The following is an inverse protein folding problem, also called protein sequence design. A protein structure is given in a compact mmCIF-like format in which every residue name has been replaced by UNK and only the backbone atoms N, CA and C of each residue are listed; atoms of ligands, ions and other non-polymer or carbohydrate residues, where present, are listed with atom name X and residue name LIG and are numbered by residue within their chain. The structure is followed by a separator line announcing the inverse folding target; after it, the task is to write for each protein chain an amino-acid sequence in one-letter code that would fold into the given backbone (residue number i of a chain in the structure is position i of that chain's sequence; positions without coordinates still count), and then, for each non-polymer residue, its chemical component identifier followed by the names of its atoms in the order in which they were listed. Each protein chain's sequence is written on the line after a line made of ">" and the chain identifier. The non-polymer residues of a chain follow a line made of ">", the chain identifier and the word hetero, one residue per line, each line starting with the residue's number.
data_IF_321751087745
#
_entry.id   IF_321751087745
#
_cell.length_a   1.000
_cell.length_b   1.000
_cell.length_c   1.000
_cell.angle_alpha   90.00
_cell.angle_beta   90.00
_cell.angle_gamma   90.00
#
_symmetry.space_group_name_H-M   'P 1'
#
loop_
_entity.id
_entity.type
_entity.pdbx_description
1 polymer ?
#
# COMPACT_ATOMS: atom_id res chain seq x y z
N UNK A 1 -55.46 47.52 61.92
CA UNK A 1 -56.94 47.07 60.94
C UNK A 1 -56.54 45.97 59.96
N UNK A 2 -56.97 45.37 59.84
CA UNK A 2 -56.40 44.11 59.12
C UNK A 2 -56.80 44.20 57.71
N UNK A 3 -55.54 44.64 56.53
CA UNK A 3 -56.82 44.79 55.26
C UNK A 3 -57.14 43.22 54.65
N UNK A 4 -57.95 43.11 54.80
CA UNK A 4 -58.55 41.86 54.03
C UNK A 4 -59.23 42.19 52.23
N UNK A 5 -57.53 41.57 51.87
CA UNK A 5 -57.11 41.27 50.37
C UNK A 5 -58.81 40.47 49.54
N UNK A 6 -59.18 41.38 48.80
CA UNK A 6 -60.11 41.03 47.94
C UNK A 6 -60.34 39.65 47.53
N UNK A 7 -61.00 39.06 47.32
CA UNK A 7 -60.92 37.75 46.85
C UNK A 7 -60.22 37.29 45.83
N UNK A 8 -60.35 38.13 44.72
CA UNK A 8 -59.38 37.74 43.45
C UNK A 8 -58.01 37.72 43.73
N UNK A 9 -58.05 38.53 44.35
CA UNK A 9 -56.17 38.05 44.83
C UNK A 9 -55.73 36.68 45.39
N UNK A 10 -56.39 36.25 46.11
CA UNK A 10 -56.09 35.29 46.82
C UNK A 10 -56.44 33.84 45.69
N UNK A 11 -57.28 34.26 44.56
CA UNK A 11 -57.45 33.26 43.34
C UNK A 11 -55.97 33.16 42.40
N UNK A 12 -55.67 34.60 42.31
CA UNK A 12 -54.30 34.61 41.42
C UNK A 12 -53.02 34.31 42.24
N UNK A 13 -52.89 34.29 43.81
CA UNK A 13 -51.85 33.48 44.17
C UNK A 13 -51.86 32.01 44.31
N UNK A 14 -53.55 31.52 44.44
CA UNK A 14 -53.58 30.39 44.04
C UNK A 14 -53.27 29.60 42.77
N UNK A 15 -53.51 30.48 41.91
CA UNK A 15 -52.99 30.33 40.41
C UNK A 15 -51.73 30.10 40.42
N UNK A 16 -51.07 31.13 40.43
CA UNK A 16 -49.48 31.21 40.71
C UNK A 16 -48.94 29.68 41.18
N UNK A 17 -49.52 29.36 42.43
CA UNK A 17 -48.98 28.47 43.19
C UNK A 17 -49.33 26.93 42.19
N UNK A 18 -50.47 27.20 41.55
CA UNK A 18 -50.60 26.10 41.30
C UNK A 18 -49.51 25.49 39.89
N UNK A 19 -49.30 26.85 39.28
CA UNK A 19 -48.50 26.39 37.93
C UNK A 19 -47.24 26.29 38.23
N UNK A 20 -46.50 26.66 39.41
CA UNK A 20 -45.36 26.78 39.92
C UNK A 20 -45.01 24.84 40.59
N UNK A 21 -45.92 24.30 40.93
CA UNK A 21 -46.48 22.93 41.32
C UNK A 21 -46.36 22.26 40.01
N UNK A 22 -47.03 22.51 39.08
CA UNK A 22 -47.29 22.05 37.64
C UNK A 22 -45.49 21.43 37.08
N UNK A 23 -45.26 22.75 36.83
CA UNK A 23 -43.60 22.87 36.05
C UNK A 23 -43.02 21.81 37.03
N UNK A 24 -42.80 21.88 38.39
CA UNK A 24 -41.65 21.17 38.60
C UNK A 24 -42.23 19.63 39.11
N UNK A 25 -43.46 19.16 38.87
CA UNK A 25 -43.81 17.81 38.87
C UNK A 25 -43.45 17.44 37.38
N UNK A 26 -44.12 18.79 36.46
CA UNK A 26 -43.34 18.04 34.54
C UNK A 26 -41.93 17.63 34.73
N UNK A 27 -41.11 18.71 35.48
CA UNK A 27 -39.88 18.53 35.18
C UNK A 27 -39.06 17.27 35.94
N UNK A 28 -39.67 16.99 37.04
CA UNK A 28 -39.31 15.60 37.76
C UNK A 28 -39.84 14.45 36.93
N UNK A 29 -41.03 14.34 35.87
CA UNK A 29 -41.87 13.36 35.78
C UNK A 29 -40.56 13.09 34.39
N UNK A 30 -40.34 14.27 33.53
CA UNK A 30 -39.66 14.25 32.37
C UNK A 30 -38.15 13.62 32.79
N UNK A 31 -37.73 13.95 34.07
CA UNK A 31 -36.17 13.64 34.32
C UNK A 31 -35.99 12.17 34.23
N UNK A 32 -37.12 11.18 34.44
CA UNK A 32 -36.72 9.78 34.57
C UNK A 32 -36.42 9.03 33.22
N UNK A 33 -36.40 9.68 32.03
CA UNK A 33 -36.13 8.88 30.66
C UNK A 33 -35.22 9.35 29.44
N UNK A 34 -34.84 10.17 30.79
CA UNK A 34 -33.25 10.51 29.42
C UNK A 34 -31.82 10.56 30.51
N UNK A 35 -32.03 9.12 30.08
CA UNK A 35 -30.06 8.54 30.06
C UNK A 35 -29.54 9.32 28.78
N UNK A 36 -28.87 10.25 28.86
CA UNK A 36 -27.88 10.75 28.10
C UNK A 36 -27.54 9.25 26.89
N UNK A 37 -27.71 9.51 25.82
CA UNK A 37 -26.81 8.22 24.95
C UNK A 37 -25.77 8.40 25.45
N UNK A 38 -24.76 7.47 26.03
CA UNK A 38 -23.54 7.50 26.15
C UNK A 38 -22.68 7.59 24.84
N UNK A 39 -22.30 8.70 24.07
CA UNK A 39 -22.19 9.28 23.20
C UNK A 39 -20.85 8.82 23.09
N UNK A 40 -20.47 7.50 22.58
CA UNK A 40 -19.46 6.53 22.12
C UNK A 40 -18.36 6.22 22.93
N UNK A 41 -18.35 5.35 23.37
CA UNK A 41 -17.54 4.46 23.64
C UNK A 41 -16.07 5.29 22.58
N UNK A 42 -15.44 6.09 22.89
CA UNK A 42 -14.50 6.81 22.13
C UNK A 42 -13.32 5.19 22.35
N UNK A 43 -13.62 4.30 21.20
CA UNK A 43 -12.78 3.44 21.18
C UNK A 43 -11.17 3.89 20.77
N UNK A 44 -10.38 4.34 21.66
CA UNK A 44 -9.22 4.79 21.05
C UNK A 44 -8.20 3.47 20.22
N UNK A 45 -8.96 3.60 18.78
CA UNK A 45 -8.56 2.55 17.89
C UNK A 45 -7.52 3.63 17.42
N UNK A 46 -6.89 3.64 17.37
CA UNK A 46 -5.81 4.25 16.66
C UNK A 46 -5.61 4.46 15.21
N UNK A 47 -6.35 4.75 14.68
CA UNK A 47 -6.75 4.77 13.12
C UNK A 47 -5.66 5.31 12.53
N UNK A 48 -4.65 4.51 11.37
CA UNK A 48 -3.54 4.95 10.39
C UNK A 48 -4.40 5.33 9.64
N UNK A 49 -4.98 6.43 8.58
CA UNK A 49 -4.96 6.84 7.48
C UNK A 49 -3.75 6.51 6.64
N UNK A 50 -3.68 5.80 5.47
CA UNK A 50 -2.74 5.87 4.61
C UNK A 50 -3.67 5.76 3.17
N UNK A 51 -1.96 6.63 2.08
CA UNK A 51 -2.12 6.51 1.16
C UNK A 51 -1.70 5.92 0.46
N UNK A 52 -2.30 5.19 -0.46
CA UNK A 52 -1.15 4.32 -1.45
C UNK A 52 -1.74 5.25 -2.75
N UNK A 53 -0.49 4.98 -3.75
CA UNK A 53 -0.38 5.57 -5.03
C UNK A 53 0.79 4.57 -6.11
N UNK A 54 0.80 4.08 -7.43
CA UNK A 54 1.72 4.18 -8.30
C UNK A 54 1.06 2.32 -8.83
N UNK A 55 2.16 1.91 -8.57
CA UNK A 55 2.33 0.73 -9.39
C UNK A 55 1.67 -0.56 -8.21
N UNK A 56 0.37 -0.68 -8.02
CA UNK A 56 -0.62 -1.43 -7.23
C UNK A 56 -1.81 -1.83 -8.03
N UNK A 57 -2.56 -2.77 -7.80
CA UNK A 57 -4.03 -2.89 -8.66
C UNK A 57 -4.62 -1.97 -7.84
N UNK A 58 -4.92 -1.77 -6.38
CA UNK A 58 -5.83 -0.84 -5.93
C UNK A 58 -5.16 0.28 -5.30
N UNK A 59 -5.29 1.05 -5.89
CA UNK A 59 -4.69 2.37 -5.22
C UNK A 59 -5.77 3.03 -4.13
N UNK A 60 -5.60 4.11 -3.58
CA UNK A 60 -6.48 4.87 -2.65
C UNK A 60 -6.28 5.01 -1.30
N UNK A 61 -6.98 5.39 -0.70
CA UNK A 61 -6.60 5.35 0.83
C UNK A 61 -7.15 4.30 1.61
N UNK A 62 -6.73 4.19 2.16
CA UNK A 62 -6.48 2.62 3.08
C UNK A 62 -6.34 3.60 4.81
N UNK A 63 -7.69 2.80 6.15
CA UNK A 63 -7.44 2.73 7.22
C UNK A 63 -7.05 1.70 7.47
N UNK A 64 -6.11 1.69 8.08
CA UNK A 64 -5.30 0.08 9.25
C UNK A 64 -5.10 0.71 10.60
N UNK A 65 -5.38 -0.59 11.47
CA UNK A 65 -5.14 -0.43 13.11
C UNK A 65 -3.45 0.17 13.13
N UNK A 66 -3.59 1.04 13.71
CA UNK A 66 -1.98 1.18 14.66
C UNK A 66 -1.38 -0.02 14.81
N UNK A 67 -0.09 0.42 14.52
CA UNK A 67 1.05 -0.72 14.48
C UNK A 67 0.78 -1.89 13.19
N UNK A 68 -0.11 -1.56 12.03
CA UNK A 68 -0.07 -2.21 10.68
C UNK A 68 1.67 -2.02 10.37
N UNK A 69 1.94 -3.24 9.15
CA UNK A 69 3.22 -2.84 8.74
C UNK A 69 2.87 -2.65 7.27
N UNK A 70 3.98 -2.02 6.71
CA UNK A 70 4.03 -1.78 5.11
C UNK A 70 3.54 -3.27 4.45
N UNK A 71 3.91 -4.25 4.77
CA UNK A 71 3.29 -5.65 4.42
C UNK A 71 1.86 -5.96 4.22
N UNK A 72 1.07 -5.56 5.57
CA UNK A 72 0.29 -5.55 5.37
C UNK A 72 -1.05 -5.05 4.58
N UNK A 73 -0.59 -3.15 4.33
CA UNK A 73 -0.86 -2.63 3.27
C UNK A 73 -0.60 -3.21 1.79
N UNK A 74 0.50 -3.32 1.55
CA UNK A 74 0.58 -4.01 0.15
C UNK A 74 -0.04 -5.21 -0.19
N UNK A 75 -0.64 -6.15 0.58
CA UNK A 75 -1.21 -7.00 0.49
C UNK A 75 -2.75 -6.76 0.28
N UNK A 76 -3.57 -5.72 0.92
CA UNK A 76 -4.83 -5.20 0.58
C UNK A 76 -4.62 -3.86 -0.84
N UNK A 77 -3.47 -3.99 -1.51
CA UNK A 77 -3.32 -2.94 -2.53
C UNK A 77 -3.01 -3.70 -3.49
N UNK A 78 -2.48 -5.05 -3.22
CA UNK A 78 -1.79 -5.90 -4.09
C UNK A 78 -0.96 -5.25 -5.31
N UNK A 79 0.41 -5.31 -5.36
CA UNK A 79 1.65 -4.57 -5.75
C UNK A 79 1.34 -5.39 -7.25
N UNK A 80 1.68 -4.84 -8.28
CA UNK A 80 1.71 -5.47 -9.77
C UNK A 80 2.68 -6.38 -9.97
N UNK A 81 3.07 -7.01 -11.31
CA UNK A 81 4.54 -7.42 -11.28
C UNK A 81 5.40 -6.78 -11.79
N UNK A 82 5.10 -5.50 -12.04
CA UNK A 82 5.78 -4.43 -12.57
C UNK A 82 6.43 -3.63 -11.22
N UNK A 83 6.46 -3.79 -10.45
CA UNK A 83 6.59 -2.91 -8.94
C UNK A 83 7.60 -2.84 -8.04
N UNK A 84 8.38 -2.03 -7.82
CA UNK A 84 10.03 -2.06 -7.40
C UNK A 84 9.58 -2.08 -5.79
N UNK A 85 9.36 -3.27 -5.57
CA UNK A 85 9.94 -3.39 -4.27
C UNK A 85 10.96 -3.33 -3.82
N UNK A 86 12.02 -3.27 -4.35
CA UNK A 86 13.32 -3.25 -3.59
C UNK A 86 13.55 -2.33 -2.54
N UNK A 87 12.52 -0.96 -3.14
CA UNK A 87 13.31 0.47 -2.18
C UNK A 87 12.24 -0.18 -1.18
N UNK A 88 11.18 -0.59 -1.05
CA UNK A 88 9.89 -0.60 -0.07
C UNK A 88 10.37 -1.64 1.18
N UNK A 89 10.72 -1.26 2.09
CA UNK A 89 10.70 -2.10 3.47
C UNK A 89 9.29 -2.47 4.14
N UNK A 90 9.34 -3.46 3.64
CA UNK A 90 8.31 -4.58 4.00
C UNK A 90 8.13 -4.28 5.53
N UNK A 91 8.89 -4.83 7.00
CA UNK A 91 9.06 -4.76 7.90
C UNK A 91 8.76 -3.02 8.57
N UNK A 92 8.59 -2.28 7.85
CA UNK A 92 8.21 -0.50 8.20
C UNK A 92 7.09 -0.57 8.93
N UNK A 93 6.72 0.41 9.96
CA UNK A 93 5.45 0.62 10.71
C UNK A 93 5.31 1.72 10.00
N UNK A 94 3.68 1.96 9.64
CA UNK A 94 2.96 2.56 8.80
C UNK A 94 3.22 3.93 9.87
N UNK A 95 2.95 5.16 9.55
CA UNK A 95 2.76 6.36 10.47
C UNK A 95 1.23 7.00 9.45
N UNK A 96 1.00 7.55 10.81
CA UNK A 96 -0.72 8.23 10.06
C UNK A 96 -0.12 9.51 8.96
N UNK A 97 -1.31 9.77 8.18
CA UNK A 97 -0.90 10.64 7.17
C UNK A 97 0.07 9.75 6.27
N UNK A 98 0.38 9.03 6.16
CA UNK A 98 1.72 8.59 4.79
C UNK A 98 1.23 8.79 3.49
N UNK A 99 2.40 9.12 3.17
CA UNK A 99 1.88 8.42 1.68
C UNK A 99 2.69 7.22 0.99
N UNK A 100 2.74 6.53 0.45
CA UNK A 100 3.39 5.31 -0.11
C UNK A 100 3.04 5.60 -1.10
N UNK A 101 4.19 5.72 -2.51
CA UNK A 101 4.31 5.66 -3.91
C UNK A 101 5.38 4.39 -3.90
N UNK A 102 4.56 3.51 -4.93
CA UNK A 102 5.47 2.44 -5.74
C UNK A 102 5.46 2.62 -6.62
N UNK A 103 6.69 2.91 -7.22
CA UNK A 103 7.26 2.99 -8.67
C UNK A 103 7.08 2.02 -9.24
N UNK A 104 6.89 1.85 -10.66
CA UNK A 104 7.36 0.46 -11.43
C UNK A 104 8.90 0.44 -11.76
N UNK A 105 9.24 -1.08 -11.99
CA UNK A 105 10.78 -0.83 -11.98
C UNK A 105 10.98 -0.33 -13.73
N UNK A 106 12.00 0.33 -14.15
CA UNK A 106 12.24 0.70 -15.12
C UNK A 106 12.85 -0.36 -15.91
N UNK A 107 12.19 -0.33 -17.65
CA UNK A 107 12.76 -1.14 -18.37
C UNK A 107 13.87 -0.71 -19.28
N UNK A 108 14.99 -1.33 -19.54
CA UNK A 108 16.31 -1.30 -20.18
C UNK A 108 16.21 -1.80 -21.65
N UNK A 109 16.79 -1.24 -22.58
CA UNK A 109 16.59 -2.32 -23.79
C UNK A 109 18.26 -2.54 -24.02
N UNK A 110 18.93 -3.93 -24.25
CA UNK A 110 20.11 -3.83 -24.43
C UNK A 110 20.01 -4.52 -25.82
N UNK A 111 21.39 -4.61 -26.92
CA UNK A 111 21.69 -4.91 -27.76
C UNK A 111 22.51 -6.53 -27.79
N UNK A 112 21.46 -7.36 -28.27
CA UNK A 112 22.54 -8.96 -28.13
C UNK A 112 22.67 -9.73 -29.15
N UNK A 113 24.19 -9.85 -29.63
CA UNK A 113 24.63 -10.37 -30.96
C UNK A 113 25.27 -11.67 -30.55
N UNK A 114 25.35 -12.59 -31.75
CA UNK A 114 26.52 -13.68 -31.54
C UNK A 114 25.41 -14.97 -31.87
N UNK A 115 25.84 -15.37 -30.60
CA UNK A 115 25.46 -17.05 -30.41
C UNK A 115 24.30 -17.46 -29.88
N UNK A 116 23.16 -16.49 -30.11
CA UNK A 116 21.98 -16.18 -30.16
C UNK A 116 20.99 -16.93 -31.04
N UNK A 117 19.48 -17.33 -31.26
CA UNK A 117 18.69 -17.94 -32.23
C UNK A 117 18.07 -16.71 -32.71
N UNK A 118 18.10 -15.43 -31.93
CA UNK A 118 17.49 -14.26 -32.22
C UNK A 118 18.29 -13.09 -32.32
N UNK A 119 19.01 -12.52 -32.95
CA UNK A 119 20.04 -10.90 -32.56
C UNK A 119 18.83 -10.05 -32.16
N UNK A 120 18.97 -8.83 -32.24
CA UNK A 120 18.12 -7.92 -31.81
C UNK A 120 18.55 -7.00 -30.41
N UNK A 121 17.87 -5.69 -30.22
CA UNK A 121 17.39 -5.30 -28.94
C UNK A 121 15.75 -6.08 -28.50
N UNK A 122 16.60 -6.14 -27.18
CA UNK A 122 15.69 -6.82 -26.35
C UNK A 122 15.56 -5.63 -25.17
N UNK A 123 14.31 -5.71 -24.92
CA UNK A 123 13.73 -5.19 -23.54
C UNK A 123 13.70 -5.87 -22.23
N UNK A 124 14.20 -5.54 -20.69
CA UNK A 124 13.92 -6.48 -19.96
C UNK A 124 14.38 -5.44 -18.26
N UNK A 125 13.80 -5.87 -17.61
CA UNK A 125 13.66 -5.28 -16.15
C UNK A 125 14.95 -4.65 -16.28
N UNK A 126 14.99 -3.37 -15.27
CA UNK A 126 16.36 -2.47 -14.90
C UNK A 126 16.92 -3.23 -13.42
N UNK A 127 17.85 -3.83 -13.20
CA UNK A 127 18.53 -4.12 -12.02
C UNK A 127 19.10 -5.59 -12.68
N UNK A 128 18.54 -6.37 -13.66
CA UNK A 128 18.73 -7.85 -13.88
C UNK A 128 20.15 -7.69 -14.34
N UNK A 129 20.45 -9.11 -13.83
CA UNK A 129 21.85 -9.80 -13.65
C UNK A 129 22.01 -9.95 -15.07
N UNK A 130 23.51 -9.91 -15.23
CA UNK A 130 24.10 -10.89 -16.86
C UNK A 130 23.66 -12.49 -16.72
N UNK A 131 24.25 -12.62 -15.20
CA UNK A 131 23.31 -14.27 -15.56
C UNK A 131 21.97 -14.80 -15.77
N UNK A 132 21.24 -13.97 -15.45
CA UNK A 132 19.64 -13.84 -15.38
C UNK A 132 18.53 -13.68 -16.95
N UNK A 133 19.79 -12.82 -17.76
CA UNK A 133 19.82 -12.67 -18.89
C UNK A 133 19.68 -14.30 -19.96
N UNK A 134 20.39 -15.00 -19.69
CA UNK A 134 19.68 -16.24 -20.37
C UNK A 134 18.28 -16.65 -20.32
N UNK A 135 17.43 -16.52 -19.25
CA UNK A 135 15.65 -16.47 -19.15
C UNK A 135 15.09 -15.64 -20.05
N UNK A 136 16.11 -14.58 -20.58
CA UNK A 136 15.30 -13.81 -21.63
C UNK A 136 15.71 -13.86 -23.02
N UNK A 137 16.89 -14.61 -22.83
CA UNK A 137 17.21 -14.71 -24.70
C UNK A 137 17.51 -16.27 -24.54
N UNK A 138 16.95 -17.13 -25.74
CA UNK A 138 17.37 -18.13 -26.75
C UNK A 138 18.40 -18.26 -26.78
N UNK A 139 19.63 -18.49 -26.65
CA UNK A 139 21.22 -18.95 -26.97
C UNK A 139 21.09 -20.29 -27.95
N UNK A 140 22.27 -19.98 -28.64
CA UNK A 140 22.69 -21.53 -29.44
C UNK A 140 23.21 -22.66 -28.67
N UNK A 141 22.89 -23.42 -28.83
CA UNK A 141 24.08 -25.17 -28.07
C UNK A 141 25.62 -24.62 -28.13
N UNK A 142 25.92 -23.65 -29.07
CA UNK A 142 27.38 -23.52 -29.02
C UNK A 142 27.82 -22.30 -28.63
N UNK A 143 26.85 -21.68 -27.54
CA UNK A 143 27.23 -20.14 -27.38
C UNK A 143 27.76 -20.63 -25.90
N UNK A 144 29.25 -19.75 -25.38
CA UNK A 144 29.63 -19.43 -24.41
C UNK A 144 29.24 -18.15 -23.41
N UNK A 145 28.66 -19.46 -22.82
CA UNK A 145 27.84 -18.80 -21.29
C UNK A 145 28.22 -18.63 -20.26
N UNK A 146 29.95 -19.09 -20.28
CA UNK A 146 30.98 -18.91 -19.12
C UNK A 146 31.06 -17.31 -18.92
N UNK A 147 31.10 -16.79 -19.91
CA UNK A 147 31.19 -15.29 -19.67
C UNK A 147 30.20 -14.40 -19.52
N UNK A 148 28.94 -15.18 -19.37
CA UNK A 148 27.28 -14.79 -19.41
C UNK A 148 27.09 -14.66 -17.01
N UNK A 149 27.93 -15.54 -16.84
CA UNK A 149 27.50 -16.14 -15.47
C UNK A 149 28.24 -15.15 -14.49
N UNK A 150 28.69 -14.21 -14.92
CA UNK A 150 29.81 -12.86 -14.01
C UNK A 150 28.04 -12.34 -13.16
N UNK A 151 28.54 -12.22 -12.02
CA UNK A 151 27.75 -11.36 -10.94
C UNK A 151 27.80 -9.88 -10.87
N UNK A 152 27.18 -8.84 -12.71
CA UNK A 152 27.27 -7.90 -12.71
C UNK A 152 25.76 -7.57 -13.06
N UNK A 153 25.62 -6.23 -12.94
CA UNK A 153 24.39 -5.98 -13.41
C UNK A 153 24.37 -5.20 -15.10
N UNK A 154 23.38 -5.62 -15.89
CA UNK A 154 23.54 -5.20 -17.12
C UNK A 154 22.54 -3.69 -16.58
N UNK A 155 23.36 -2.77 -18.09
CA UNK A 155 23.04 -1.05 -18.54
C UNK A 155 21.87 -0.83 -19.76
N UNK A 156 21.48 0.05 -19.41
CA UNK A 156 20.41 1.04 -20.83
C UNK A 156 21.52 1.13 -21.91
N UNK A 157 21.43 0.40 -22.73
CA UNK A 157 22.25 0.53 -24.28
C UNK A 157 23.05 -0.22 -24.26
N UNK A 158 23.50 -1.26 -23.56
CA UNK A 158 24.34 -1.91 -23.66
C UNK A 158 24.61 -2.84 -24.50
N UNK A 159 25.82 -2.97 -25.17
CA UNK A 159 25.69 -4.11 -26.02
C UNK A 159 26.58 -5.64 -25.71
N UNK A 160 25.58 -6.87 -25.66
CA UNK A 160 25.66 -7.99 -25.09
C UNK A 160 26.27 -9.28 -26.62
N UNK A 161 27.56 -9.14 -26.69
CA UNK A 161 28.49 -10.05 -27.85
C UNK A 161 28.04 -11.33 -26.91
N UNK A 162 27.68 -12.49 -27.51
CA UNK A 162 27.58 -13.68 -27.47
C UNK A 162 28.68 -15.01 -28.28
N UNK A 163 29.99 -15.24 -27.72
CA UNK A 163 30.91 -16.24 -28.40
C UNK A 163 30.53 -17.36 -28.78
N UNK A 164 31.06 -18.01 -29.80
CA UNK A 164 30.49 -19.55 -29.66
C UNK A 164 31.76 -20.05 -29.12
N UNK A 165 31.91 -21.14 -29.03
CA UNK A 165 32.43 -22.23 -27.91
C UNK A 165 33.32 -22.61 -28.96
N UNK A 166 34.66 -22.42 -28.67
CA UNK A 166 35.82 -22.87 -29.64
C UNK A 166 35.67 -23.98 -29.93
N UNK A 167 34.98 -24.96 -30.84
CA UNK A 167 35.39 -26.26 -30.64
C UNK A 167 36.64 -26.56 -30.46
N UNK A 168 36.44 -27.63 -29.35
CA UNK A 168 38.23 -28.24 -29.96
C UNK A 168 38.68 -28.97 -31.26
N UNK A 169 39.67 -28.08 -31.59
CA UNK A 169 40.23 -28.79 -32.52
C UNK A 169 39.97 -30.45 -33.00
N UNK A 170 39.32 -31.16 -33.60
CA UNK A 170 39.01 -32.79 -33.77
C UNK A 170 40.31 -32.70 -34.69
N UNK A 171 41.31 -33.05 -33.68
CA UNK A 171 42.48 -33.78 -34.02
C UNK A 171 42.10 -34.98 -34.74
N UNK A 172 41.41 -35.16 -36.42
CA UNK A 172 41.32 -36.61 -36.66
C UNK A 172 42.66 -37.38 -36.89
N UNK A 173 42.92 -38.27 -35.90
CA UNK A 173 43.72 -39.20 -35.53
C UNK A 173 43.62 -40.12 -37.17
N UNK A 174 43.97 -40.18 -38.26
CA UNK A 174 43.75 -40.46 -39.56
C UNK A 174 45.50 -41.81 -39.77
N UNK A 175 45.46 -42.60 -38.47
CA UNK A 175 46.79 -43.07 -38.86
C UNK A 175 46.22 -44.27 -38.96
N UNK A 176 46.76 -44.95 -40.30
CA UNK A 176 46.41 -46.31 -40.85
C UNK A 176 46.78 -47.55 -40.09
#
# INVERSE_FOLDING_TARGET
>A
MPQKLPFHEWLIVSLIILTMLSLTVITYVSDHNQLPPVKQAHSIVQDLKISIEGAVLNPGNYTLKKGSSIGDLLQLAEPTSDADLRKVKKISKLKNGQKLVINTIPLLTIHVEGAVKQEGSIVIPDGTMLKDLASYVSFLPEADIKKLLKKRRLKDGETIRVDRIKSPKVTINQDN
#
